data_IF_472342890439
#
_entry.id   IF_472342890439
#
_cell.length_a   1.000
_cell.length_b   1.000
_cell.length_c   1.000
_cell.angle_alpha   90.00
_cell.angle_beta   90.00
_cell.angle_gamma   90.00
#
_symmetry.space_group_name_H-M   'P 1'
#
loop_
_entity.id
_entity.type
_entity.pdbx_description
1 polymer ?
#
# COMPACT_ATOMS: atom_id res chain seq x y z
N UNK A 1 3.10 7.65 -28.15
CA UNK A 1 3.44 8.11 -26.78
C UNK A 1 4.81 7.64 -25.94
N UNK A 2 5.34 8.55 -25.79
CA UNK A 2 6.55 7.92 -24.66
C UNK A 2 6.40 7.34 -23.43
N UNK A 3 6.95 6.69 -22.52
CA UNK A 3 6.88 6.28 -21.76
C UNK A 3 8.36 6.76 -20.66
N UNK A 4 8.23 6.56 -19.35
CA UNK A 4 9.62 6.83 -18.28
C UNK A 4 9.65 5.61 -17.84
N UNK A 5 10.73 4.96 -17.44
CA UNK A 5 10.73 4.29 -17.17
C UNK A 5 11.60 4.26 -15.50
N UNK A 6 10.94 4.33 -14.95
CA UNK A 6 11.70 4.95 -13.46
C UNK A 6 12.21 4.31 -12.27
N UNK A 7 12.89 4.13 -12.24
CA UNK A 7 13.73 3.45 -11.25
C UNK A 7 14.32 3.63 -9.83
N UNK A 8 13.87 3.26 -8.58
CA UNK A 8 14.20 4.19 -7.11
C UNK A 8 15.80 3.65 -7.28
N UNK A 9 16.50 4.37 -7.33
CA UNK A 9 18.61 4.01 -6.80
C UNK A 9 18.36 4.68 -5.38
N UNK A 10 18.41 5.31 -5.04
CA UNK A 10 18.41 5.95 -3.28
C UNK A 10 17.33 5.75 -2.46
N UNK A 11 17.37 5.08 -1.24
CA UNK A 11 16.30 5.10 -0.03
C UNK A 11 15.84 6.30 0.03
N UNK A 12 13.94 6.32 0.41
CA UNK A 12 13.56 7.83 0.55
C UNK A 12 13.76 7.87 2.22
N UNK A 13 14.78 7.25 2.81
CA UNK A 13 14.56 7.09 4.31
C UNK A 13 15.32 8.58 4.93
N UNK A 14 14.88 8.90 5.75
CA UNK A 14 16.40 10.19 5.86
C UNK A 14 15.70 11.32 4.92
N UNK A 15 14.71 11.63 4.12
CA UNK A 15 14.20 12.49 3.42
C UNK A 15 13.14 13.15 3.85
N UNK A 16 12.88 14.80 3.50
CA UNK A 16 11.41 15.27 3.92
C UNK A 16 10.22 14.09 3.57
N UNK A 17 9.04 14.65 4.19
CA UNK A 17 7.93 13.74 4.34
C UNK A 17 7.33 14.28 3.46
N UNK A 18 7.46 15.58 2.25
CA UNK A 18 7.01 15.57 0.66
C UNK A 18 7.69 14.64 -0.36
N UNK A 19 9.11 14.12 -0.19
CA UNK A 19 9.47 13.58 -1.45
C UNK A 19 8.82 12.23 -0.94
N UNK A 20 8.96 11.74 0.29
CA UNK A 20 8.61 10.17 0.64
C UNK A 20 7.24 10.16 0.14
N UNK A 21 6.37 10.90 0.46
CA UNK A 21 4.91 10.73 -0.07
C UNK A 21 5.11 10.81 -1.77
N UNK A 22 5.96 11.49 -2.60
CA UNK A 22 5.33 11.67 -3.91
C UNK A 22 6.56 10.18 -4.41
N UNK A 23 7.61 10.07 -3.55
CA UNK A 23 8.00 8.76 -3.87
C UNK A 23 6.91 7.51 -4.03
N UNK A 24 6.01 7.32 -2.74
CA UNK A 24 5.21 6.62 -2.84
C UNK A 24 3.51 6.94 -3.47
N UNK A 25 3.44 7.69 -3.80
CA UNK A 25 2.83 8.43 -5.18
C UNK A 25 2.96 7.38 -6.34
N UNK A 26 4.42 7.88 -6.67
CA UNK A 26 4.83 7.03 -8.01
C UNK A 26 4.69 5.68 -7.95
N UNK A 27 4.36 4.81 -6.57
CA UNK A 27 4.43 3.47 -6.70
C UNK A 27 5.76 3.18 -6.43
N UNK A 28 6.51 3.61 -6.01
CA UNK A 28 7.55 2.83 -5.58
C UNK A 28 7.97 2.80 -3.76
N UNK A 29 7.95 1.78 -3.73
CA UNK A 29 7.60 1.07 -2.05
C UNK A 29 9.27 0.38 -2.05
N UNK A 30 9.82 -0.10 -2.78
CA UNK A 30 10.89 -1.12 -2.68
C UNK A 30 12.39 -0.29 -3.45
N UNK A 31 13.56 -0.50 -2.53
CA UNK A 31 14.72 -0.11 -3.37
C UNK A 31 15.22 -0.71 -4.85
N UNK A 32 15.71 0.08 -5.97
CA UNK A 32 15.58 -0.76 -7.31
C UNK A 32 14.39 -0.80 -8.02
N UNK A 33 12.91 -1.17 -7.38
CA UNK A 33 11.84 -1.01 -8.00
C UNK A 33 11.85 -0.45 -9.48
N UNK A 34 11.17 -1.08 -10.10
CA UNK A 34 10.66 -0.07 -11.68
C UNK A 34 9.37 0.08 -11.77
N UNK A 35 8.89 1.18 -12.19
CA UNK A 35 7.74 1.41 -12.78
C UNK A 35 8.01 2.14 -14.20
N UNK A 36 7.14 1.88 -14.84
CA UNK A 36 6.78 2.12 -16.20
C UNK A 36 5.62 3.35 -15.94
N UNK A 37 5.64 4.76 -16.57
CA UNK A 37 4.84 5.65 -16.35
C UNK A 37 4.43 6.32 -17.80
N UNK A 38 3.27 6.81 -18.20
CA UNK A 38 3.40 7.79 -19.59
C UNK A 38 3.54 9.14 -19.26
N UNK A 39 4.54 9.46 -20.34
CA UNK A 39 5.21 11.03 -19.93
C UNK A 39 4.04 12.05 -19.96
N UNK A 40 4.34 12.22 -18.85
CA UNK A 40 3.10 13.34 -18.56
C UNK A 40 3.70 14.84 -17.32
N UNK A 41 2.97 15.68 -18.06
CA UNK A 41 3.52 16.73 -17.20
C UNK A 41 3.48 16.77 -15.60
N UNK A 42 2.31 16.56 -15.29
CA UNK A 42 2.42 15.79 -13.95
C UNK A 42 3.57 14.79 -13.20
N UNK A 43 3.50 13.83 -14.06
CA UNK A 43 4.98 12.81 -13.55
C UNK A 43 6.35 13.64 -13.52
N UNK A 44 6.58 14.33 -14.65
CA UNK A 44 7.83 15.14 -15.04
C UNK A 44 7.64 16.05 -13.09
N UNK A 45 6.77 16.82 -13.13
CA UNK A 45 6.94 17.78 -11.90
C UNK A 45 7.27 17.38 -10.71
N UNK A 46 6.67 15.80 -10.75
CA UNK A 46 6.82 14.81 -9.44
C UNK A 46 8.28 14.34 -9.50
N UNK A 47 8.88 14.06 -10.33
CA UNK A 47 10.21 13.34 -10.91
C UNK A 47 11.08 15.04 -10.12
N UNK A 48 10.96 15.72 -10.68
CA UNK A 48 11.34 17.27 -10.68
C UNK A 48 12.03 17.67 -9.13
N UNK A 49 10.98 17.23 -7.94
CA UNK A 49 11.30 17.30 -6.95
C UNK A 49 12.09 16.01 -6.02
N UNK A 50 12.33 14.79 -6.66
CA UNK A 50 13.66 13.90 -6.69
C UNK A 50 14.32 13.34 -7.28
N UNK A 51 15.00 14.55 -8.03
CA UNK A 51 16.07 13.59 -9.30
C UNK A 51 16.82 13.14 -8.43
N UNK A 52 17.29 13.14 -6.98
CA UNK A 52 18.37 12.55 -6.79
C UNK A 52 18.26 10.90 -6.34
N UNK A 53 16.65 10.90 -5.88
CA UNK A 53 17.00 9.35 -5.36
C UNK A 53 16.11 8.64 -6.94
N UNK A 54 15.75 9.15 -7.98
CA UNK A 54 15.11 8.54 -8.89
C UNK A 54 16.02 8.49 -10.15
N UNK A 55 16.14 7.02 -11.47
CA UNK A 55 16.49 7.14 -12.57
C UNK A 55 15.79 7.10 -13.45
N UNK A 56 15.80 7.97 -14.06
CA UNK A 56 14.75 7.69 -15.51
C UNK A 56 15.30 7.57 -16.60
N UNK A 57 14.59 6.84 -17.56
CA UNK A 57 14.99 6.39 -19.12
C UNK A 57 13.52 6.45 -19.60
N UNK A 58 14.00 7.08 -20.54
CA UNK A 58 12.59 7.53 -22.05
C UNK A 58 12.93 6.23 -22.49
N UNK A 59 11.70 5.33 -22.79
CA UNK A 59 11.51 4.14 -23.23
C UNK A 59 10.63 4.64 -24.45
N UNK A 60 10.52 4.33 -25.67
CA UNK A 60 9.61 4.69 -26.79
C UNK A 60 8.73 3.25 -26.38
N UNK A 61 8.94 2.23 -26.87
CA UNK A 61 7.62 1.06 -26.69
C UNK A 61 7.98 0.10 -25.27
N UNK A 62 7.21 -0.12 -24.34
CA UNK A 62 7.45 -1.73 -23.52
C UNK A 62 6.37 -2.32 -23.85
N UNK A 63 6.72 -3.05 -25.17
CA UNK A 63 5.56 -4.44 -25.76
C UNK A 63 7.02 -5.41 -24.20
N UNK A 64 5.46 -5.63 -23.62
CA UNK A 64 5.78 -7.13 -22.61
C UNK A 64 6.88 -6.83 -21.43
N UNK A 65 5.88 -6.59 -20.19
CA UNK A 65 6.34 -7.46 -19.01
C UNK A 65 5.05 -7.18 -18.34
N UNK A 66 4.26 -8.51 -17.99
CA UNK A 66 3.44 -8.86 -16.60
C UNK A 66 4.02 -8.42 -15.70
N UNK A 67 4.01 -7.41 -14.75
CA UNK A 67 4.21 -7.51 -13.97
C UNK A 67 2.91 -7.88 -12.46
N UNK A 68 3.53 -8.84 -12.40
CA UNK A 68 3.03 -9.72 -11.71
C UNK A 68 3.52 -11.32 -11.34
N UNK A 69 4.26 -11.50 -10.32
CA UNK A 69 4.88 -12.66 -9.35
C UNK A 69 3.58 -13.49 -9.19
N UNK A 70 3.01 -14.26 -10.51
CA UNK A 70 2.29 -15.67 -10.01
C UNK A 70 2.06 -15.94 -8.31
N UNK A 71 1.51 -15.57 -7.63
CA UNK A 71 0.69 -16.39 -6.37
C UNK A 71 -0.20 -17.34 -6.51
N UNK A 72 -0.13 -17.65 -7.35
CA UNK A 72 -1.30 -19.68 -7.76
C UNK A 72 -0.26 -20.81 -7.82
N UNK A 73 0.53 -20.82 -6.68
CA UNK A 73 1.07 -22.49 -6.30
C UNK A 73 1.45 -22.44 -5.08
N UNK A 74 0.14 -22.64 -4.21
CA UNK A 74 0.35 -23.39 -2.87
C UNK A 74 -1.14 -23.87 -2.26
N UNK A 75 -2.27 -23.40 -2.94
CA UNK A 75 -3.19 -23.99 -2.11
C UNK A 75 -4.02 -25.33 -2.61
N UNK A 76 -3.06 -26.19 -3.29
CA UNK A 76 -4.30 -27.18 -4.09
C UNK A 76 -3.60 -28.61 -3.48
N UNK A 77 -2.59 -29.06 -2.89
CA UNK A 77 -1.77 -30.67 -2.78
C UNK A 77 -2.10 -31.05 -1.53
N UNK A 78 -2.84 -30.80 -0.24
CA UNK A 78 -3.40 -31.53 0.74
C UNK A 78 -4.96 -32.06 0.35
N UNK A 79 -5.15 -32.59 -0.82
CA UNK A 79 -5.61 -33.58 -0.59
C UNK A 79 -5.58 -34.71 -0.84
N UNK A 80 -5.45 -35.77 0.07
CA UNK A 80 -5.21 -37.27 -0.14
C UNK A 80 -4.00 -37.60 0.83
N UNK A 81 -4.64 -38.20 2.53
CA UNK A 81 -3.96 -38.98 3.06
C UNK A 81 -4.50 -39.42 4.59
N UNK A 82 -5.71 -40.16 4.06
CA UNK A 82 -6.36 -40.82 5.19
C UNK A 82 -7.59 -42.24 4.80
N UNK A 83 -7.38 -42.99 3.70
CA UNK A 83 -7.94 -44.02 3.86
C UNK A 83 -7.46 -44.96 4.32
N UNK A 84 -7.98 -46.06 4.93
CA UNK A 84 -7.22 -47.69 4.88
C UNK A 84 -6.10 -47.60 6.38
N UNK A 85 -7.06 -48.00 7.50
CA UNK A 85 -7.26 -49.53 7.74
C UNK A 85 -6.14 -49.84 8.45
N UNK A 86 -6.41 -50.04 10.00
CA UNK A 86 -6.27 -51.79 10.48
C UNK A 86 -6.93 -50.98 12.06
N UNK A 87 -6.94 -52.23 12.45
CA UNK A 87 -6.99 -52.97 13.80
C UNK A 87 -6.43 -52.20 14.99
N UNK A 88 -7.13 -52.42 16.19
CA UNK A 88 -7.38 -53.82 16.99
C UNK A 88 -7.98 -53.61 17.95
N UNK A 89 -8.86 -54.28 18.93
CA UNK A 89 -9.40 -54.03 19.98
C UNK A 89 -8.82 -54.39 20.87
N UNK A 90 -9.04 -53.72 22.02
CA UNK A 90 -8.86 -53.99 23.70
C UNK A 90 -9.19 -52.78 24.56
N UNK A 91 -10.56 -52.90 24.93
CA UNK A 91 -10.50 -53.33 26.67
C UNK A 91 -9.71 -52.02 27.63
N UNK A 92 -11.17 -51.52 28.06
CA UNK A 92 -11.28 -51.14 29.36
C UNK A 92 -11.22 -49.99 30.39
N UNK A 93 -11.75 -50.03 30.99
CA UNK A 93 -11.56 -49.18 32.34
C UNK A 93 -11.57 -47.61 32.45
N UNK A 94 -12.48 -47.00 33.27
CA UNK A 94 -12.71 -45.57 33.78
C UNK A 94 -11.80 -44.62 33.73
N UNK A 95 -12.63 -43.39 33.82
CA UNK A 95 -12.80 -42.44 35.15
C UNK A 95 -13.69 -41.29 35.03
N UNK A 96 -13.62 -41.00 35.85
CA UNK A 96 -15.30 -39.98 35.71
C UNK A 96 -14.32 -39.03 36.00
N UNK A 97 -14.65 -37.72 35.42
CA UNK A 97 -14.63 -36.60 36.04
C UNK A 97 -15.41 -35.13 34.91
N UNK A 98 -16.58 -34.45 35.62
CA UNK A 98 -16.79 -33.72 34.95
C UNK A 98 -15.56 -32.13 35.17
N UNK A 99 -15.80 -31.19 34.61
CA UNK A 99 -16.70 -30.27 35.21
C UNK A 99 -16.75 -29.22 34.11
N UNK A 100 -18.22 -28.61 34.75
CA UNK A 100 -18.98 -27.00 34.27
C UNK A 100 -17.74 -26.16 33.51
N UNK A 101 -18.20 -25.68 32.31
CA UNK A 101 -17.57 -24.52 31.57
C UNK A 101 -18.57 -23.63 31.06
N UNK A 102 -19.16 -22.56 31.49
CA UNK A 102 -19.82 -21.65 31.49
C UNK A 102 -20.31 -21.06 29.85
N UNK A 103 -21.63 -21.25 29.38
CA UNK A 103 -21.91 -20.50 28.56
C UNK A 103 -22.09 -19.09 28.73
N UNK A 104 -21.14 -18.43 27.71
CA UNK A 104 -21.42 -17.06 28.19
C UNK A 104 -22.25 -16.63 26.32
N UNK A 105 -22.90 -16.33 26.32
CA UNK A 105 -23.90 -16.32 24.34
C UNK A 105 -22.94 -15.00 24.39
N UNK A 106 -22.74 -14.95 23.38
CA UNK A 106 -22.09 -13.76 22.35
C UNK A 106 -23.17 -13.30 21.73
N UNK A 107 -23.69 -11.56 22.38
CA UNK A 107 -24.40 -10.14 21.71
C UNK A 107 -24.01 -8.95 22.40
N UNK A 108 -23.97 -8.11 21.51
CA UNK A 108 -24.67 -7.67 20.14
C UNK A 108 -23.49 -5.96 20.05
N UNK A 109 -23.46 -6.07 18.54
CA UNK A 109 -23.15 -4.88 18.55
C UNK A 109 -23.45 -3.38 18.74
N UNK A 110 -23.23 -2.42 18.96
CA UNK A 110 -22.98 -0.89 18.12
C UNK A 110 -22.30 0.00 18.55
N UNK A 111 -21.70 0.05 16.32
CA UNK A 111 -21.42 0.72 16.41
C UNK A 111 -21.52 1.95 16.03
N UNK A 112 -21.80 3.22 16.52
CA UNK A 112 -22.50 4.23 15.99
C UNK A 112 -21.46 5.65 16.25
N UNK A 113 -20.51 5.33 14.74
CA UNK A 113 -20.12 6.66 14.44
C UNK A 113 -21.01 8.47 14.58
N UNK A 114 -19.93 9.32 15.01
CA UNK A 114 -20.03 10.94 15.48
C UNK A 114 -18.89 11.81 14.46
N UNK A 115 -19.80 12.79 13.95
CA UNK A 115 -19.95 13.23 12.55
C UNK A 115 -18.48 13.84 12.47
N UNK A 116 -17.91 14.05 11.17
CA UNK A 116 -16.74 14.99 11.17
C UNK A 116 -17.09 16.46 10.98
N UNK A 117 -16.40 17.43 12.25
CA UNK A 117 -16.41 19.11 11.68
C UNK A 117 -16.14 19.43 10.05
N UNK A 118 -17.57 20.44 9.97
CA UNK A 118 -17.02 20.82 8.69
C UNK A 118 -15.91 22.31 8.92
N UNK A 119 -15.14 21.87 8.26
CA UNK A 119 -13.72 22.98 7.85
C UNK A 119 -14.41 24.04 6.95
N UNK A 120 -14.52 25.26 7.87
CA UNK A 120 -14.77 26.55 7.40
C UNK A 120 -14.15 27.00 6.34
N UNK A 121 -14.59 27.87 5.12
CA UNK A 121 -14.43 28.36 4.13
C UNK A 121 -13.30 29.60 4.73
N UNK A 122 -11.90 29.20 4.08
CA UNK A 122 -10.80 30.36 4.34
C UNK A 122 -11.15 31.39 3.56
N UNK A 123 -11.96 32.96 4.32
CA UNK A 123 -11.49 34.15 3.04
C UNK A 123 -10.36 34.38 2.50
N UNK A 124 -10.08 34.47 1.40
CA UNK A 124 -8.84 34.64 0.96
C UNK A 124 -8.88 36.46 1.12
N UNK A 125 -8.34 36.90 2.18
CA UNK A 125 -8.10 38.63 1.92
C UNK A 125 -7.26 38.91 0.71
N UNK A 126 -7.56 40.07 -0.24
CA UNK A 126 -6.97 40.57 -1.59
C UNK A 126 -5.81 41.30 -0.87
N UNK A 127 -4.44 40.87 -1.79
CA UNK A 127 -3.63 41.50 -1.54
C UNK A 127 -3.31 42.66 -2.23
N UNK A 128 -3.27 43.83 -1.16
CA UNK A 128 -2.90 45.28 -1.67
C UNK A 128 -1.90 45.60 -2.18
N UNK A 129 -1.26 45.34 -3.68
CA UNK A 129 -0.12 45.90 -3.93
C UNK A 129 -0.46 47.41 -3.74
N UNK A 130 1.19 47.32 -3.12
CA UNK A 130 2.20 49.01 -2.39
C UNK A 130 2.61 49.66 -4.02
N UNK A 131 1.89 51.32 -3.27
CA UNK A 131 1.92 51.91 -4.23
C UNK A 131 2.92 52.49 -3.25
N UNK A 132 4.03 53.78 -3.95
CA UNK A 132 4.98 54.53 -2.69
C UNK A 132 6.55 53.36 -3.03
N UNK A 133 7.08 53.85 -3.95
CA UNK A 133 7.89 55.49 -3.61
C UNK A 133 9.50 54.88 -5.39
N UNK A 134 9.87 56.05 -5.78
CA UNK A 134 9.75 57.45 -5.38
C UNK A 134 10.29 57.69 -7.09
N UNK A 135 9.36 58.96 -7.30
CA UNK A 135 10.10 59.95 -8.41
C UNK A 135 11.03 60.63 -7.48
N UNK A 136 12.27 60.96 -7.95
CA UNK A 136 13.65 61.92 -8.60
C UNK A 136 14.31 61.16 -9.27
#
# INVERSE_FOLDING_TARGET
MSMLKITLKHSPIGHNETQKRTVRALGLRRLHQTVYQPDNPSIRGMIARIPHLLHVEVVQEPANQPAGKRTSRRAEQNGGRASRQAATRRTGAHAQALPTETEVPASEAQAAETPKPKRGKRQSAPITPNEEEAST
#
